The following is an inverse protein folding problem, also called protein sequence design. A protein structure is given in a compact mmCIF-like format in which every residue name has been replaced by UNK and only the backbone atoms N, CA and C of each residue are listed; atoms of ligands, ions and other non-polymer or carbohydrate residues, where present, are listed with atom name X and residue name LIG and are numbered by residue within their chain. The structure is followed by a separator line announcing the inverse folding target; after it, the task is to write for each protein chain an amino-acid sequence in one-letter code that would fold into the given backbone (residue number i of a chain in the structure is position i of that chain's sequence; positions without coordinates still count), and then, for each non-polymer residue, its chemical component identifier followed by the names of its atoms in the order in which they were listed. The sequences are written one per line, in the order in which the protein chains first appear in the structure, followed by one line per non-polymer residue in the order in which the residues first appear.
data_IF_334669134742
#
_entry.id   IF_334669134742
#
_cell.length_a   1.000
_cell.length_b   1.000
_cell.length_c   1.000
_cell.angle_alpha   90.00
_cell.angle_beta   90.00
_cell.angle_gamma   90.00
#
_symmetry.space_group_name_H-M   'P 1'
#
loop_
_entity.id
_entity.type
_entity.pdbx_description
1 polymer ?
#
# COMPACT_ATOMS: atom_id res chain seq x y z
N UNK A 1 -25.07 6.10 13.64
CA UNK A 1 -25.01 5.16 12.60
C UNK A 1 -24.44 4.52 13.40
N UNK A 2 -24.37 3.12 12.90
CA UNK A 2 -23.85 1.65 13.03
C UNK A 2 -22.26 2.07 12.32
N UNK A 3 -21.49 1.76 13.00
CA UNK A 3 -19.93 2.00 12.43
C UNK A 3 -19.75 0.88 11.21
N UNK A 4 -20.24 -0.59 11.63
CA UNK A 4 -20.69 -1.86 11.07
C UNK A 4 -20.93 -1.48 9.57
N UNK A 5 -22.06 -0.58 9.18
CA UNK A 5 -22.56 -0.58 8.08
C UNK A 5 -21.92 -0.02 7.15
N UNK A 6 -21.24 1.58 7.94
CA UNK A 6 -20.28 2.65 6.90
C UNK A 6 -19.05 1.91 6.52
N UNK A 7 -18.26 0.62 7.50
CA UNK A 7 -17.11 -0.47 6.55
C UNK A 7 -17.69 -1.53 5.58
N UNK A 8 -18.70 -1.76 6.32
CA UNK A 8 -19.01 -2.84 5.02
C UNK A 8 -19.44 -2.34 3.67
N UNK A 9 -19.76 -0.62 3.28
CA UNK A 9 -20.34 -0.23 2.53
C UNK A 9 -18.67 0.30 2.16
N UNK A 10 -18.02 0.65 2.49
CA UNK A 10 -16.41 0.82 2.08
C UNK A 10 -16.04 -0.41 1.37
N UNK A 11 -16.44 -1.39 1.94
CA UNK A 11 -15.52 -2.63 1.07
C UNK A 11 -16.57 -3.00 -0.17
N UNK A 12 -17.84 -2.85 -0.05
CA UNK A 12 -18.39 -2.93 -1.45
C UNK A 12 -17.67 -1.96 -2.51
N UNK A 13 -17.47 -0.73 -2.18
CA UNK A 13 -17.09 0.46 -3.08
C UNK A 13 -15.62 -0.11 -3.26
N UNK A 14 -15.02 -0.56 -2.40
CA UNK A 14 -13.38 -0.72 -3.12
C UNK A 14 -13.53 -1.97 -3.89
N UNK A 15 -14.10 -2.96 -3.52
CA UNK A 15 -14.21 -4.51 -4.77
C UNK A 15 -14.82 -3.83 -6.10
N UNK A 16 -15.30 -3.00 -5.93
CA UNK A 16 -15.67 -2.37 -7.38
C UNK A 16 -14.45 -1.62 -8.41
N UNK A 17 -14.33 -0.60 -7.51
CA UNK A 17 -13.04 -0.29 -7.67
C UNK A 17 -11.50 -1.40 -8.43
N UNK A 18 -11.30 -2.25 -7.44
CA UNK A 18 -10.55 -3.38 -7.82
C UNK A 18 -11.29 -4.17 -8.54
N UNK A 19 -12.17 -4.28 -9.60
CA UNK A 19 -13.17 -5.17 -10.42
C UNK A 19 -12.92 -4.37 -11.89
N UNK A 20 -12.14 -2.75 -11.82
CA UNK A 20 -12.46 -2.11 -12.76
C UNK A 20 -11.34 -2.63 -14.03
N UNK A 21 -11.96 -2.51 -15.21
CA UNK A 21 -10.15 -2.56 -16.73
C UNK A 21 -9.04 -1.89 -16.18
N UNK A 22 -9.17 -0.83 -15.26
CA UNK A 22 -8.09 -0.17 -14.87
C UNK A 22 -7.43 -0.51 -13.29
N UNK A 23 -7.62 -1.65 -12.69
CA UNK A 23 -7.86 -1.99 -11.39
C UNK A 23 -5.76 -2.25 -11.82
N UNK A 24 -5.05 -1.49 -10.83
CA UNK A 24 -3.55 -2.29 -10.92
C UNK A 24 -3.56 -4.00 -10.52
N UNK A 25 -2.90 -4.24 -11.37
CA UNK A 25 -2.35 -6.09 -10.72
C UNK A 25 -1.71 -6.35 -10.25
N UNK A 26 -2.44 -5.67 -8.75
CA UNK A 26 -1.58 -6.01 -7.04
C UNK A 26 -2.55 -7.08 -6.58
N UNK A 27 -2.28 -7.98 -5.87
CA UNK A 27 -2.58 -8.81 -5.44
C UNK A 27 -2.78 -8.68 -3.69
N UNK A 28 -3.48 -9.36 -3.07
CA UNK A 28 -3.50 -8.88 -1.38
C UNK A 28 -2.53 -8.59 -0.65
N UNK A 29 -1.56 -9.43 -1.02
CA UNK A 29 -0.07 -9.34 -0.40
C UNK A 29 0.20 -8.29 -0.73
N UNK A 30 0.35 -7.83 -1.94
CA UNK A 30 0.89 -6.89 -2.44
C UNK A 30 0.70 -5.72 -1.87
N UNK A 31 -1.04 -5.39 -2.13
CA UNK A 31 -1.49 -4.65 -1.39
C UNK A 31 -1.24 -3.99 -0.23
N UNK A 32 -1.92 -4.99 0.70
CA UNK A 32 -1.00 -5.07 2.16
C UNK A 32 0.73 -4.88 2.47
N UNK A 33 1.56 -5.00 1.47
CA UNK A 33 2.92 -4.46 1.96
C UNK A 33 2.96 -3.02 1.48
N UNK A 34 2.05 -2.94 0.63
CA UNK A 34 1.95 -1.31 -0.20
C UNK A 34 1.65 -0.22 0.67
N UNK A 35 0.48 -0.97 1.95
CA UNK A 35 -0.13 -0.05 2.69
C UNK A 35 0.75 0.00 4.06
N UNK A 36 1.46 -0.95 4.60
CA UNK A 36 2.76 -0.78 5.48
C UNK A 36 3.43 0.27 4.77
N UNK A 37 4.57 0.03 3.93
CA UNK A 37 5.53 0.77 3.72
C UNK A 37 5.16 2.40 3.36
N UNK A 38 3.70 2.52 3.21
CA UNK A 38 2.94 4.16 2.72
C UNK A 38 3.02 4.34 4.48
N UNK A 39 2.63 3.98 5.59
CA UNK A 39 1.80 3.78 6.93
C UNK A 39 3.31 4.63 7.37
N UNK A 40 3.89 3.45 6.91
CA UNK A 40 6.30 3.65 7.88
C UNK A 40 6.64 4.90 7.36
N UNK A 41 6.80 4.89 5.97
CA UNK A 41 6.96 6.12 5.51
C UNK A 41 5.89 7.70 5.95
N UNK A 42 5.13 7.83 5.63
CA UNK A 42 4.32 8.42 6.36
C UNK A 42 4.39 8.98 7.87
N UNK A 43 5.17 8.52 8.29
CA UNK A 43 5.33 8.14 10.20
C UNK A 43 6.84 8.61 10.16
N UNK A 44 7.78 8.82 9.51
CA UNK A 44 9.22 8.85 9.30
C UNK A 44 10.17 8.40 9.82
N UNK A 45 9.48 6.64 9.33
CA UNK A 45 10.34 5.53 9.51
C UNK A 45 10.65 4.85 8.75
N UNK A 46 10.91 5.27 7.66
CA UNK A 46 10.49 4.58 6.26
C UNK A 46 12.08 2.45 6.56
N UNK A 47 11.06 1.80 5.94
CA UNK A 47 11.33 0.30 5.88
C UNK A 47 12.29 0.24 5.14
N UNK A 48 13.82 -0.80 5.86
CA UNK A 48 14.60 -0.95 4.54
C UNK A 48 13.87 -2.07 3.51
N UNK A 49 14.34 -3.09 2.40
CA UNK A 49 14.74 -4.81 2.52
C UNK A 49 14.23 -5.19 3.25
N UNK A 50 14.69 -5.27 3.85
CA UNK A 50 15.34 -6.49 5.29
C UNK A 50 14.39 -6.06 6.44
N UNK A 51 13.80 -5.16 6.61
CA UNK A 51 13.33 -4.41 7.77
C UNK A 51 11.57 -5.10 6.97
N UNK A 52 10.96 -4.86 5.80
CA UNK A 52 10.28 -5.58 5.00
C UNK A 52 9.76 -6.73 4.79
N UNK A 53 11.06 -7.38 4.61
CA UNK A 53 11.28 -9.15 4.83
C UNK A 53 10.87 -9.66 6.09
N UNK A 54 11.02 -8.77 7.28
CA UNK A 54 10.51 -9.24 8.65
C UNK A 54 8.91 -9.02 9.14
N UNK A 55 8.18 -8.29 8.24
CA UNK A 55 6.99 -8.45 8.39
C UNK A 55 6.04 -10.05 8.11
N UNK A 56 6.10 -10.79 8.90
CA UNK A 56 5.75 -12.28 8.90
C UNK A 56 4.01 -12.25 8.82
N UNK A 57 3.98 -11.34 9.72
CA UNK A 57 2.60 -11.14 9.63
C UNK A 57 1.51 -10.67 8.25
N UNK A 58 2.52 -10.73 7.11
CA UNK A 58 2.02 -10.33 5.71
C UNK A 58 1.92 -11.54 4.91
N UNK A 59 3.52 -12.03 5.23
CA UNK A 59 3.76 -13.11 4.68
C UNK A 59 4.82 -13.71 4.46
N UNK A 60 5.60 -14.85 4.46
CA UNK A 60 6.87 -15.55 4.50
C UNK A 60 8.14 -14.28 3.23
N UNK A 61 9.05 -14.49 4.18
CA UNK A 61 10.25 -13.37 3.50
C UNK A 61 10.68 -13.41 2.02
N UNK A 62 10.36 -14.89 1.30
CA UNK A 62 10.54 -15.08 -0.05
C UNK A 62 9.23 -14.54 -0.75
N UNK A 63 8.36 -14.40 -0.18
CA UNK A 63 7.05 -14.08 -0.81
C UNK A 63 6.83 -12.58 -0.77
N UNK A 64 7.69 -11.52 0.48
CA UNK A 64 7.57 -10.18 0.38
C UNK A 64 8.94 -9.98 -0.60
N UNK A 65 9.94 -10.58 -0.78
CA UNK A 65 10.72 -10.26 -1.71
C UNK A 65 10.30 -10.13 -2.81
N UNK A 66 9.26 -11.11 -3.41
CA UNK A 66 8.26 -11.24 -4.99
C UNK A 66 7.94 -10.20 -4.84
N UNK A 67 7.01 -9.88 -3.32
CA UNK A 67 6.05 -8.76 -3.56
C UNK A 67 6.66 -6.96 -3.59
N UNK A 68 7.80 -7.26 -3.10
CA UNK A 68 8.52 -5.93 -3.37
C UNK A 68 8.86 -5.64 -4.66
N UNK A 69 9.25 -6.81 -5.42
CA UNK A 69 9.61 -7.15 -6.83
C UNK A 69 8.46 -6.28 -7.97
N UNK A 70 7.15 -7.28 -7.56
CA UNK A 70 5.74 -6.86 -8.05
C UNK A 70 5.44 -5.19 -7.92
N UNK A 71 5.82 -4.73 -6.54
CA UNK A 71 5.68 -3.26 -6.22
C UNK A 71 6.21 -2.20 -7.12
N UNK A 72 7.67 -2.84 -7.46
CA UNK A 72 8.70 -1.77 -8.48
C UNK A 72 7.91 -1.92 -9.30
N UNK A 73 7.41 -2.74 -10.29
CA UNK A 73 7.76 -3.25 -11.99
C UNK A 73 6.23 -2.63 -12.11
N UNK A 74 5.34 -2.66 -11.27
CA UNK A 74 4.09 -1.35 -10.76
C UNK A 74 4.54 -0.20 -10.87
N UNK A 75 5.74 0.37 -10.71
CA UNK A 75 6.11 1.26 -10.52
C UNK A 75 5.27 2.41 -8.55
N UNK A 76 4.82 1.40 -8.44
CA UNK A 76 4.11 1.85 -6.86
C UNK A 76 5.05 2.13 -5.42
N UNK A 77 6.72 1.33 -5.78
CA UNK A 77 7.61 2.11 -4.24
C UNK A 77 8.65 2.18 -5.38
N UNK A 78 9.57 2.78 -4.52
CA UNK A 78 10.59 3.10 -4.97
C UNK A 78 11.92 3.24 -3.71
N UNK A 79 13.02 3.27 -4.15
CA UNK A 79 14.18 2.93 -2.93
C UNK A 79 14.91 4.00 -3.00
N UNK A 80 15.09 5.08 -1.93
CA UNK A 80 16.08 6.52 -1.32
C UNK A 80 16.97 6.11 -0.41
N UNK A 81 17.81 6.99 -0.46
CA UNK A 81 18.50 7.43 0.73
C UNK A 81 18.38 8.05 1.72
N UNK A 82 18.87 8.16 2.92
CA UNK A 82 17.86 9.05 3.99
C UNK A 82 20.10 9.88 4.38
N UNK A 83 19.40 10.69 4.31
CA UNK A 83 20.36 11.96 4.38
C UNK A 83 22.05 11.90 3.45
N UNK A 84 22.92 11.54 3.77
CA UNK A 84 24.37 11.25 3.72
C UNK A 84 24.46 10.09 3.92
N UNK A 85 23.73 9.28 4.29
CA UNK A 85 23.80 7.60 4.37
C UNK A 85 23.53 7.28 2.75
N UNK A 86 24.23 7.04 2.08
CA UNK A 86 24.37 6.24 0.24
C UNK A 86 24.49 4.55 0.70
N UNK A 87 24.64 4.28 2.07
CA UNK A 87 24.92 2.27 2.10
C UNK A 87 23.29 2.00 2.40
N UNK A 88 22.46 2.69 3.07
CA UNK A 88 21.09 2.14 3.35
C UNK A 88 20.05 2.34 2.18
N UNK A 89 19.50 1.76 1.84
CA UNK A 89 18.24 1.95 0.77
C UNK A 89 16.83 1.81 1.66
N UNK A 90 15.93 2.97 1.44
CA UNK A 90 14.92 2.82 2.07
C UNK A 90 13.75 3.17 1.29
N UNK A 91 12.43 2.08 1.23
CA UNK A 91 11.28 2.14 0.58
C UNK A 91 10.37 3.26 0.89
N UNK A 92 10.09 3.92 0.00
CA UNK A 92 9.06 5.12 -0.62
C UNK A 92 7.95 4.83 -1.31
N UNK A 93 6.67 5.11 -0.90
CA UNK A 93 5.69 4.91 -1.97
C UNK A 93 5.90 6.55 -3.12
N UNK A 94 5.63 5.91 -4.49
CA UNK A 94 5.99 6.90 -5.34
C UNK A 94 4.76 7.32 -5.49
N UNK A 95 4.50 8.44 -6.28
CA UNK A 95 3.26 9.17 -6.75
C UNK A 95 2.30 8.33 -7.33
N UNK A 96 2.16 7.11 -8.32
CA UNK A 96 1.28 6.12 -8.18
C UNK A 96 1.07 5.73 -7.37
N UNK A 97 1.26 5.33 -6.22
CA UNK A 97 1.26 4.92 -4.94
C UNK A 97 -0.12 5.75 -4.27
N UNK A 98 0.76 7.24 -4.57
CA UNK A 98 -0.40 8.29 -4.19
C UNK A 98 -1.57 8.48 -4.77
N UNK A 99 -1.41 8.44 -5.76
CA UNK A 99 -2.62 8.67 -6.74
C UNK A 99 -3.52 6.93 -6.63
N UNK A 100 -3.32 5.84 -6.24
CA UNK A 100 -3.95 5.06 -5.47
C UNK A 100 -4.93 5.33 -4.36
N UNK A 101 -3.50 5.37 -3.35
CA UNK A 101 -4.28 5.86 -2.22
C UNK A 101 -5.28 6.91 -1.92
N UNK A 102 -4.90 7.74 -2.73
CA UNK A 102 -5.96 9.12 -2.68
C UNK A 102 -7.63 8.53 -3.12
N UNK A 103 -7.13 7.53 -4.59
CA UNK A 103 -8.65 6.83 -5.08
C UNK A 103 -9.15 6.19 -4.18
N UNK A 104 -8.28 5.28 -3.26
CA UNK A 104 -9.14 4.75 -2.34
C UNK A 104 -9.47 5.93 -0.86
N UNK A 105 -8.94 6.89 -0.58
CA UNK A 105 -9.52 7.72 0.45
C UNK A 105 -11.06 8.41 -0.38
N UNK A 106 -11.43 8.49 -1.60
CA UNK A 106 -12.74 9.15 -2.44
C UNK A 106 -13.30 8.01 -1.95
N UNK A 107 -13.52 6.82 -2.25
CA UNK A 107 -14.61 5.70 -1.87
C UNK A 107 -14.41 5.84 0.08
N UNK A 108 -13.82 6.31 0.64
CA UNK A 108 -13.86 6.00 2.10
C UNK A 108 -15.01 7.52 2.15
N UNK A 109 -14.45 8.44 1.53
CA UNK A 109 -15.66 9.55 1.65
C UNK A 109 -16.88 9.59 0.99
N UNK A 110 -17.21 8.52 -0.18
CA UNK A 110 -18.45 8.21 -0.32
C UNK A 110 -19.05 7.07 0.76
N UNK A 111 -18.55 6.72 1.33
CA UNK A 111 -19.39 5.42 2.43
C UNK A 111 -19.60 6.40 3.23
N UNK A 112 -18.74 7.40 3.88
CA UNK A 112 -19.34 8.59 5.11
C UNK A 112 -20.46 9.57 4.33
N UNK A 113 -20.25 9.86 3.07
CA UNK A 113 -21.44 10.70 2.53
C UNK A 113 -22.85 10.35 2.59
N UNK A 114 -22.72 8.68 2.17
CA UNK A 114 -23.84 8.01 1.69
C UNK A 114 -24.75 7.57 3.20
N UNK A 115 -24.17 7.84 4.39
CA UNK A 115 -24.00 7.21 5.59
C UNK A 115 -25.43 8.12 6.16
#
# INVERSE_FOLDING_TARGET
MESKQIYLRFLNLIHALDGGENAPAMDLDAKKLLEVIAVRHGQEKPLTVTDAMGLNSIASPATIHRKLDQLRELGMIDTVFEGKNRRTKYLVPTQAAQAYFDQVGKVMAQALAQA
#
